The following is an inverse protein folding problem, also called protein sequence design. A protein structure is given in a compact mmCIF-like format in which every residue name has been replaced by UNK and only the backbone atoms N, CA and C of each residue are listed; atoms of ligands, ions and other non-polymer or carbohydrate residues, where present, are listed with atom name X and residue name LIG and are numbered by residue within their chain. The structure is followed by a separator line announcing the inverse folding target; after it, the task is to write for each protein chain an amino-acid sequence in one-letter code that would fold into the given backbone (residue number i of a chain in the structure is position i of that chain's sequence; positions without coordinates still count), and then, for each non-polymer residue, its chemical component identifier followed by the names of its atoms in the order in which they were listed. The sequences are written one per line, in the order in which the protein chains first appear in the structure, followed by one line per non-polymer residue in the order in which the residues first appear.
data_IF_752783526439
#
_entry.id   IF_752783526439
#
_cell.length_a   1.000
_cell.length_b   1.000
_cell.length_c   1.000
_cell.angle_alpha   90.00
_cell.angle_beta   90.00
_cell.angle_gamma   90.00
#
_symmetry.space_group_name_H-M   'P 1'
#
loop_
_entity.id
_entity.type
_entity.pdbx_description
1 polymer ?
#
# COMPACT_ATOMS: atom_id res chain seq x y z
N UNK A 1 -39.76 -27.18 -22.84
CA UNK A 1 -40.08 -26.12 -22.28
C UNK A 1 -38.63 -25.52 -21.28
N UNK A 2 -37.48 -25.14 -22.08
CA UNK A 2 -36.75 -24.42 -22.07
C UNK A 2 -36.81 -22.86 -21.53
N UNK A 3 -37.00 -22.60 -19.79
CA UNK A 3 -37.26 -21.12 -19.50
C UNK A 3 -36.17 -19.98 -19.78
N UNK A 4 -36.63 -19.38 -20.39
CA UNK A 4 -35.32 -18.72 -21.07
C UNK A 4 -35.03 -17.15 -19.71
N UNK A 5 -35.65 -17.35 -18.74
CA UNK A 5 -35.51 -16.71 -17.87
C UNK A 5 -34.31 -16.90 -16.52
N UNK A 6 -33.77 -18.47 -16.63
CA UNK A 6 -32.51 -18.83 -15.92
C UNK A 6 -31.06 -17.95 -16.54
N UNK A 7 -31.13 -17.49 -17.12
CA UNK A 7 -29.67 -16.66 -17.65
C UNK A 7 -29.05 -15.46 -16.95
N UNK A 8 -30.34 -15.28 -15.74
CA UNK A 8 -30.37 -13.49 -15.16
C UNK A 8 -29.91 -13.99 -13.73
N UNK A 9 -29.41 -15.09 -13.20
CA UNK A 9 -28.54 -14.90 -12.24
C UNK A 9 -27.58 -16.01 -12.50
N UNK A 10 -26.23 -15.80 -12.80
CA UNK A 10 -24.92 -15.96 -13.01
C UNK A 10 -24.80 -15.34 -11.21
N UNK A 11 -24.28 -16.47 -10.62
CA UNK A 11 -23.65 -16.29 -9.26
C UNK A 11 -22.70 -15.02 -9.30
N UNK A 12 -21.97 -14.37 -8.13
CA UNK A 12 -20.74 -13.60 -7.68
C UNK A 12 -19.41 -14.04 -8.38
N UNK A 13 -19.68 -15.45 -7.83
CA UNK A 13 -18.41 -16.13 -7.99
C UNK A 13 -17.96 -16.36 -9.52
N UNK A 14 -19.19 -16.01 -10.69
CA UNK A 14 -19.31 -16.98 -11.74
C UNK A 14 -18.96 -15.67 -12.64
N UNK A 15 -19.00 -14.55 -11.88
CA UNK A 15 -18.55 -13.18 -12.83
C UNK A 15 -17.01 -12.82 -12.66
N UNK A 16 -15.96 -13.94 -11.32
CA UNK A 16 -15.09 -13.40 -10.79
C UNK A 16 -14.13 -13.65 -11.99
N UNK A 17 -12.69 -12.32 -12.35
CA UNK A 17 -11.69 -13.57 -12.95
C UNK A 17 -11.37 -14.35 -12.57
N UNK A 18 -10.84 -15.37 -13.12
CA UNK A 18 -10.01 -16.83 -12.36
C UNK A 18 -8.61 -16.25 -11.89
N UNK A 19 -7.91 -15.23 -12.65
CA UNK A 19 -6.69 -14.92 -12.46
C UNK A 19 -6.87 -13.04 -12.26
N UNK A 20 -6.26 -12.69 -12.07
CA UNK A 20 -6.35 -10.86 -12.16
C UNK A 20 -4.89 -10.70 -11.30
N UNK A 21 -4.11 -10.08 -12.56
CA UNK A 21 -2.95 -9.38 -12.21
C UNK A 21 -2.77 -8.58 -10.92
N UNK A 22 -1.76 -8.29 -9.80
CA UNK A 22 -2.04 -7.19 -8.90
C UNK A 22 -0.61 -6.44 -8.97
N UNK A 23 -0.10 -6.84 -8.25
CA UNK A 23 1.51 -6.27 -7.89
C UNK A 23 2.60 -6.65 -9.15
N UNK A 24 1.87 -8.00 -9.84
CA UNK A 24 2.77 -8.62 -10.96
C UNK A 24 2.83 -7.81 -11.83
N UNK A 25 1.75 -6.83 -12.58
CA UNK A 25 2.15 -6.03 -12.94
C UNK A 25 3.28 -4.70 -12.99
N UNK A 26 3.51 -3.94 -11.81
CA UNK A 26 4.12 -3.47 -11.76
C UNK A 26 5.75 -3.92 -11.66
N UNK A 27 7.18 -2.89 -11.52
CA UNK A 27 7.96 -3.15 -11.91
C UNK A 27 8.04 -3.80 -10.31
N UNK A 28 9.08 -4.78 -9.38
CA UNK A 28 9.07 -5.54 -8.48
C UNK A 28 9.67 -4.14 -7.61
N UNK A 29 9.18 -3.86 -6.42
CA UNK A 29 9.63 -2.21 -5.52
C UNK A 29 10.68 -3.14 -4.31
N UNK A 30 11.62 -1.95 -4.09
CA UNK A 30 12.09 -2.49 -2.78
C UNK A 30 12.07 -1.64 -1.78
N UNK A 31 12.62 -2.19 -0.19
CA UNK A 31 12.45 -1.93 1.24
C UNK A 31 13.24 0.13 0.71
N UNK A 32 14.05 0.03 0.33
CA UNK A 32 15.06 1.32 -0.13
C UNK A 32 14.43 2.47 -0.98
N UNK A 33 13.39 2.03 -1.63
CA UNK A 33 12.17 2.60 -2.86
C UNK A 33 11.61 3.12 -1.99
N UNK A 34 11.16 2.46 -1.07
CA UNK A 34 10.09 2.82 0.15
C UNK A 34 10.31 3.72 1.07
N UNK A 35 11.56 3.51 1.99
CA UNK A 35 12.47 4.57 2.39
C UNK A 35 12.51 6.21 1.85
N UNK A 36 12.92 5.68 0.53
CA UNK A 36 13.56 7.19 0.01
C UNK A 36 11.93 7.87 -0.42
N UNK A 37 11.02 7.10 -0.64
CA UNK A 37 9.79 8.10 -0.48
C UNK A 37 9.55 8.14 1.07
N UNK A 38 9.18 7.94 1.72
CA UNK A 38 9.05 8.35 3.53
C UNK A 38 10.01 9.60 3.56
N UNK A 39 11.67 9.43 3.11
CA UNK A 39 12.20 11.01 3.41
C UNK A 39 11.62 11.84 2.37
N UNK A 40 11.21 11.83 1.36
CA UNK A 40 10.53 12.88 0.42
C UNK A 40 9.60 13.33 1.29
N UNK A 41 9.01 12.67 1.62
CA UNK A 41 7.31 13.70 2.78
C UNK A 41 7.95 14.19 3.97
N UNK A 42 8.85 13.46 4.73
CA UNK A 42 9.33 13.76 6.03
C UNK A 42 10.46 14.71 5.81
N UNK A 43 11.28 15.52 4.72
CA UNK A 43 11.92 15.87 4.87
C UNK A 43 11.36 17.50 3.95
N UNK A 44 9.75 17.33 3.38
CA UNK A 44 8.94 18.27 2.57
C UNK A 44 9.36 19.71 3.62
N UNK A 45 9.78 20.88 3.12
CA UNK A 45 10.05 22.15 4.13
C UNK A 45 10.85 22.16 4.93
N UNK A 46 11.65 20.99 4.88
CA UNK A 46 12.79 21.67 6.16
C UNK A 46 13.95 21.91 4.92
N UNK A 47 14.73 23.12 5.87
CA UNK A 47 15.89 23.70 5.21
C UNK A 47 17.04 22.74 4.91
N UNK A 48 17.87 23.48 4.07
CA UNK A 48 19.34 22.53 3.76
C UNK A 48 20.12 22.29 4.95
N UNK A 49 20.55 21.12 5.01
CA UNK A 49 21.64 20.49 6.20
C UNK A 49 20.51 20.62 7.51
N UNK A 50 19.24 19.91 7.50
CA UNK A 50 18.49 19.68 8.52
C UNK A 50 17.78 18.78 7.76
N UNK A 51 17.59 18.02 6.96
CA UNK A 51 16.82 16.82 6.16
C UNK A 51 17.44 15.45 7.58
N UNK A 52 16.10 14.46 7.47
CA UNK A 52 16.30 13.83 8.39
C UNK A 52 16.71 12.74 7.55
N UNK A 53 17.42 11.33 7.97
CA UNK A 53 17.66 10.23 7.52
C UNK A 53 16.59 9.37 8.01
N UNK A 54 16.87 7.87 7.26
CA UNK A 54 15.43 7.02 7.68
C UNK A 54 15.31 6.58 9.08
N UNK A 55 16.55 6.38 9.89
CA UNK A 55 16.55 6.20 11.30
C UNK A 55 15.99 7.18 12.16
N UNK A 56 15.90 8.19 11.50
CA UNK A 56 15.13 9.52 12.30
C UNK A 56 13.63 10.12 11.98
N UNK A 57 13.81 8.97 10.24
CA UNK A 57 12.25 9.34 9.89
C UNK A 57 11.20 8.23 10.67
N UNK A 58 11.73 7.35 10.97
CA UNK A 58 10.97 6.11 11.12
C UNK A 58 10.43 6.16 12.83
N UNK A 59 11.67 7.03 13.75
CA UNK A 59 11.16 7.13 15.17
C UNK A 59 10.48 8.08 14.93
N UNK A 60 10.12 8.81 14.36
CA UNK A 60 9.14 9.92 14.06
C UNK A 60 7.67 9.32 14.06
N UNK A 61 7.56 8.38 13.09
CA UNK A 61 6.60 7.58 12.50
C UNK A 61 5.99 6.61 13.62
N UNK A 62 7.11 6.18 14.68
CA UNK A 62 6.87 5.16 15.90
C UNK A 62 5.54 5.64 16.66
N UNK A 63 4.41 5.06 16.86
CA UNK A 63 4.15 6.05 18.38
C UNK A 63 4.25 5.42 19.26
N UNK A 64 4.07 5.86 20.58
CA UNK A 64 4.34 5.55 21.99
C UNK A 64 3.38 5.46 22.61
N UNK A 65 2.07 4.00 23.74
CA UNK A 65 1.51 4.03 23.77
C UNK A 65 1.16 4.60 24.92
N UNK A 66 0.35 4.90 26.22
CA UNK A 66 0.54 5.73 27.14
C UNK A 66 1.03 4.63 28.27
N UNK A 67 1.04 3.68 28.05
CA UNK A 67 1.73 2.56 29.00
C UNK A 67 3.46 2.07 28.39
N UNK A 68 3.64 2.95 27.59
CA UNK A 68 5.39 2.90 26.94
C UNK A 68 5.62 1.99 25.54
N UNK A 69 4.89 1.47 25.55
CA UNK A 69 5.12 0.17 24.04
C UNK A 69 5.10 0.78 22.79
N UNK A 70 6.13 0.57 22.21
CA UNK A 70 6.26 1.29 20.54
C UNK A 70 6.01 -0.01 19.68
#
# INVERSE_FOLDING_TARGET
MTDPDNLASKSVEDRMPEELSLAGDFPKVTHEQWEEAVLKVLNRGRPEGKELNIEQGMKRLEPTTVDGIQ
#
